data_IF_230117368714
#
_entry.id   IF_230117368714
#
_cell.length_a   1.000
_cell.length_b   1.000
_cell.length_c   1.000
_cell.angle_alpha   90.00
_cell.angle_beta   90.00
_cell.angle_gamma   90.00
#
_symmetry.space_group_name_H-M   'P 1'
#
loop_
_entity.id
_entity.type
_entity.pdbx_description
1 polymer ?
#
# COMPACT_ATOMS: atom_id res chain seq x y z
N UNK A 1 -11.03 8.20 -25.70
CA UNK A 1 -11.10 8.51 -24.03
C UNK A 1 -9.51 7.79 -23.73
N UNK A 2 -8.70 8.95 -23.52
CA UNK A 2 -7.09 8.98 -22.63
C UNK A 2 -7.21 7.83 -22.03
N UNK A 3 -6.27 7.22 -21.98
CA UNK A 3 -5.47 6.41 -20.88
C UNK A 3 -4.36 7.70 -20.38
N UNK A 4 -4.67 8.37 -19.69
CA UNK A 4 -3.15 9.22 -18.64
C UNK A 4 -2.20 8.24 -18.11
N UNK A 5 -1.52 7.56 -18.40
CA UNK A 5 -0.24 7.08 -17.67
C UNK A 5 0.05 8.24 -16.95
N UNK A 6 -0.72 8.86 -16.61
CA UNK A 6 -0.10 9.86 -15.05
C UNK A 6 0.65 9.27 -13.82
N UNK A 7 2.13 9.20 -13.83
CA UNK A 7 2.82 8.92 -12.77
C UNK A 7 2.07 8.27 -11.42
N UNK A 8 2.49 6.61 -11.65
CA UNK A 8 2.14 5.85 -10.54
C UNK A 8 2.94 5.88 -9.65
N UNK A 9 2.30 6.23 -8.28
CA UNK A 9 3.04 6.05 -7.00
C UNK A 9 4.00 4.58 -7.04
N UNK A 10 4.64 4.90 -5.98
CA UNK A 10 5.41 2.96 -5.72
C UNK A 10 4.33 2.08 -5.62
N UNK A 11 5.03 0.67 -6.12
CA UNK A 11 3.79 -0.37 -5.95
C UNK A 11 3.76 -0.51 -4.22
N UNK A 12 2.72 -0.58 -3.46
CA UNK A 12 2.86 -1.33 -2.29
C UNK A 12 1.96 -2.18 -2.41
N UNK A 13 1.94 -3.74 -1.74
CA UNK A 13 0.93 -4.25 -2.04
C UNK A 13 -0.17 -4.51 -1.27
N UNK A 14 -0.67 -3.93 -0.22
CA UNK A 14 -1.36 -4.00 0.67
C UNK A 14 -2.32 -2.57 0.02
N UNK A 15 -1.77 -1.45 -0.17
CA UNK A 15 -2.54 -0.37 -0.69
C UNK A 15 -3.15 -0.25 -1.84
N UNK A 16 -2.24 -1.46 -3.02
CA UNK A 16 -2.67 -1.75 -4.31
C UNK A 16 -3.97 -2.62 -4.11
N UNK A 17 -3.60 -3.60 -2.94
CA UNK A 17 -4.41 -4.62 -3.41
C UNK A 17 -6.29 -4.04 -2.98
N UNK A 18 -5.98 -2.97 -1.86
CA UNK A 18 -7.69 -2.30 -1.68
C UNK A 18 -7.77 -1.43 -2.53
N UNK A 19 -7.03 -0.70 -3.03
CA UNK A 19 -7.16 0.22 -4.43
C UNK A 19 -8.55 -0.92 -5.48
N UNK A 20 -7.18 -2.00 -5.48
CA UNK A 20 -8.03 -2.65 -6.72
C UNK A 20 -9.14 -4.09 -6.32
N UNK A 21 -9.52 -4.12 -5.28
CA UNK A 21 -11.02 -4.83 -4.46
C UNK A 21 -11.36 -3.61 -4.53
N UNK A 22 -11.53 -2.57 -4.22
CA UNK A 22 -12.56 -1.78 -3.68
C UNK A 22 -12.85 -0.78 -4.90
N UNK A 23 -11.96 -1.16 -6.20
CA UNK A 23 -12.08 0.01 -7.35
C UNK A 23 -11.84 1.40 -6.84
N UNK A 24 -10.95 1.43 -6.13
CA UNK A 24 -10.84 3.08 -6.24
C UNK A 24 -9.85 3.13 -7.15
N UNK A 25 -9.45 5.23 -7.66
CA UNK A 25 -9.28 5.52 -8.47
C UNK A 25 -7.66 5.75 -8.48
N UNK A 26 -7.41 5.84 -7.04
CA UNK A 26 -6.13 5.97 -6.66
C UNK A 26 -6.23 6.42 -5.09
N UNK A 27 -4.95 6.87 -4.55
CA UNK A 27 -4.75 7.15 -2.86
C UNK A 27 -5.54 8.07 -2.69
N UNK A 28 -5.63 9.16 -3.50
CA UNK A 28 -6.69 10.28 -3.20
C UNK A 28 -8.27 9.72 -2.81
N UNK A 29 -8.68 8.91 -3.30
CA UNK A 29 -10.28 8.44 -2.92
C UNK A 29 -9.39 7.24 -1.86
N UNK A 30 -8.73 6.48 -1.53
CA UNK A 30 -8.19 6.03 -0.21
C UNK A 30 -8.36 6.76 0.58
N UNK A 31 -7.74 7.75 0.52
CA UNK A 31 -7.26 8.85 2.18
C UNK A 31 -8.13 9.18 2.58
N UNK A 32 -9.90 9.73 1.60
CA UNK A 32 -11.01 10.34 2.00
C UNK A 32 -11.49 8.99 2.32
N UNK A 33 -11.61 7.74 1.57
CA UNK A 33 -12.52 6.83 2.40
C UNK A 33 -12.01 6.19 3.65
N UNK A 34 -11.08 6.26 3.97
CA UNK A 34 -10.51 5.75 5.34
C UNK A 34 -9.83 6.40 6.52
N UNK A 35 -10.18 7.41 5.55
CA UNK A 35 -10.02 9.15 7.14
C UNK A 35 -8.30 9.12 7.54
N UNK A 36 -7.50 7.99 6.36
CA UNK A 36 -5.84 8.15 6.33
C UNK A 36 -6.02 9.45 5.70
N UNK A 37 -4.59 10.43 6.34
CA UNK A 37 -3.94 11.53 6.01
C UNK A 37 -3.44 11.03 4.44
N UNK A 38 -3.32 12.27 3.19
CA UNK A 38 -2.67 11.76 2.06
C UNK A 38 -1.30 11.71 2.36
N UNK A 39 -0.51 12.38 3.60
CA UNK A 39 1.28 11.97 3.79
C UNK A 39 1.25 10.86 4.28
N UNK A 40 0.28 10.16 4.77
CA UNK A 40 0.41 8.89 5.54
C UNK A 40 0.56 8.06 4.81
N UNK A 41 -0.66 7.91 3.56
CA UNK A 41 -0.24 7.04 1.99
C UNK A 41 0.67 7.28 1.60
N UNK A 42 1.29 8.30 1.42
CA UNK A 42 2.12 8.89 0.75
C UNK A 42 3.54 8.11 1.03
N UNK A 43 3.65 7.97 2.59
CA UNK A 43 4.87 7.51 3.03
C UNK A 43 5.31 6.03 3.09
N UNK A 44 3.86 5.89 3.60
CA UNK A 44 3.72 3.95 3.23
C UNK A 44 3.88 3.33 1.61
N UNK A 45 3.47 4.01 0.84
CA UNK A 45 4.33 3.38 -0.53
C UNK A 45 5.62 3.39 -0.91
N UNK A 46 5.88 4.81 -0.30
CA UNK A 46 7.63 4.98 -0.44
C UNK A 46 8.53 4.15 0.74
N UNK A 47 7.78 3.25 1.60
CA UNK A 47 8.47 2.30 2.64
C UNK A 47 9.43 3.53 3.59
N UNK A 48 8.38 4.77 3.82
CA UNK A 48 9.00 5.38 4.69
C UNK A 48 8.42 6.11 6.14
N UNK A 49 7.15 5.32 6.19
CA UNK A 49 6.25 4.73 7.29
C UNK A 49 5.98 3.33 7.29
N UNK A 50 5.94 2.40 8.30
CA UNK A 50 5.28 1.21 8.41
C UNK A 50 3.65 1.39 8.41
N UNK A 51 3.43 0.03 7.89
CA UNK A 51 1.69 0.36 8.25
C UNK A 51 1.32 -0.56 9.64
N UNK A 52 0.58 0.79 10.18
CA UNK A 52 0.71 0.20 11.77
C UNK A 52 -0.68 -0.47 12.08
N UNK A 53 -1.10 -0.70 13.26
CA UNK A 53 -3.07 -1.41 13.74
C UNK A 53 -3.58 -0.52 13.12
N UNK A 54 -3.50 0.80 13.59
CA UNK A 54 -4.22 2.23 13.00
C UNK A 54 -4.74 1.90 11.62
N UNK A 55 -3.56 1.47 11.01
CA UNK A 55 -3.98 1.77 9.52
C UNK A 55 -5.12 0.67 8.95
N UNK A 56 -4.13 -0.51 9.43
CA UNK A 56 -4.85 -1.88 9.19
C UNK A 56 -6.72 -1.89 10.00
N UNK A 57 -7.00 -1.51 10.78
CA UNK A 57 -8.27 -0.91 11.48
C UNK A 57 -8.83 0.16 10.66
N UNK A 58 -8.35 1.47 10.30
CA UNK A 58 -9.17 2.05 9.48
C UNK A 58 -9.61 0.96 7.89
N UNK A 59 -8.85 0.37 7.57
CA UNK A 59 -8.98 -0.15 6.12
C UNK A 59 -9.96 -0.92 6.23
N UNK A 60 -9.75 -1.79 7.35
CA UNK A 60 -10.87 -2.88 7.93
C UNK A 60 -12.38 -2.07 8.31
N UNK A 61 -12.39 -0.59 8.45
CA UNK A 61 -13.82 -0.28 8.71
C UNK A 61 -14.20 0.43 7.60
N UNK A 62 -13.26 0.93 6.82
CA UNK A 62 -14.06 1.61 5.43
C UNK A 62 -14.30 0.72 4.20
N UNK A 63 -13.28 -0.47 4.27
CA UNK A 63 -13.75 -1.42 3.14
C UNK A 63 -13.96 -2.62 3.61
N UNK A 64 -14.65 -3.11 4.62
CA UNK A 64 -15.12 -4.55 4.92
C UNK A 64 -13.90 -5.58 4.19
N UNK A 65 -12.73 -5.13 4.59
CA UNK A 65 -11.93 -6.16 4.59
C UNK A 65 -11.49 -6.66 5.85
N UNK A 66 -11.31 -7.87 5.91
CA UNK A 66 -11.21 -8.58 7.32
C UNK A 66 -9.55 -8.22 7.63
N UNK A 67 -9.60 -8.34 8.69
CA UNK A 67 -8.11 -7.75 9.13
C UNK A 67 -7.08 -9.06 8.67
N UNK A 68 -7.38 -10.12 8.76
CA UNK A 68 -6.47 -11.61 8.51
C UNK A 68 -5.95 -10.82 7.22
N UNK A 69 -7.30 -10.99 6.08
CA UNK A 69 -6.58 -10.62 4.59
C UNK A 69 -5.25 -9.23 4.33
N UNK A 70 -5.56 -8.12 4.88
CA UNK A 70 -5.14 -7.14 5.28
C UNK A 70 -3.37 -7.35 5.99
N UNK A 71 -3.43 -7.91 7.08
CA UNK A 71 -2.62 -8.76 7.77
C UNK A 71 -1.23 -10.02 6.37
N UNK A 72 -2.45 -10.20 5.87
CA UNK A 72 -1.26 -11.62 4.44
C UNK A 72 -1.11 -10.74 3.53
N UNK A 73 -1.66 -9.58 2.82
CA UNK A 73 -1.02 -8.56 2.92
C UNK A 73 -0.05 -7.86 2.85
N UNK A 74 -0.13 -7.39 4.13
CA UNK A 74 1.40 -6.79 4.50
C UNK A 74 2.45 -7.90 4.96
N UNK A 75 2.07 -8.93 5.26
CA UNK A 75 3.02 -9.88 5.30
C UNK A 75 3.90 -10.41 3.42
N UNK A 76 3.04 -10.06 2.70
CA UNK A 76 3.86 -9.76 1.11
C UNK A 76 4.45 -9.19 1.02
N UNK A 77 3.92 -7.50 1.65
CA UNK A 77 5.07 -6.76 1.30
C UNK A 77 6.17 -6.70 1.89
N UNK A 78 6.55 -7.23 3.24
CA UNK A 78 7.68 -7.37 3.94
C UNK A 78 8.43 -8.19 3.04
N UNK A 79 7.63 -8.98 2.73
CA UNK A 79 8.42 -10.11 1.67
C UNK A 79 9.67 -9.86 0.94
N UNK A 80 8.88 -8.63 0.11
CA UNK A 80 8.82 -8.56 -1.28
C UNK A 80 10.27 -7.32 -0.43
N UNK A 81 10.00 -6.26 0.48
CA UNK A 81 11.39 -5.25 1.10
C UNK A 81 12.22 -6.40 1.03
N UNK A 82 12.56 -7.32 1.86
CA UNK A 82 13.39 -8.28 2.07
C UNK A 82 13.96 -8.73 1.22
N UNK A 83 13.64 -8.87 -0.06
CA UNK A 83 13.88 -9.48 -0.96
C UNK A 83 14.57 -8.13 -2.45
N UNK A 84 13.99 -7.21 -2.24
CA UNK A 84 14.48 -5.76 -2.34
C UNK A 84 15.72 -5.26 -2.06
N UNK A 85 15.74 -5.19 -0.63
CA UNK A 85 17.24 -5.29 0.15
C UNK A 85 18.42 -6.27 -0.19
N UNK A 86 18.17 -7.82 -0.33
CA UNK A 86 18.76 -8.61 -0.58
C UNK A 86 19.50 -8.20 -1.96
N UNK A 87 18.35 -7.93 -3.07
CA UNK A 87 19.16 -7.81 -4.08
C UNK A 87 20.04 -6.77 -4.33
N UNK A 88 19.97 -5.77 -3.60
CA UNK A 88 21.27 -4.56 -3.44
C UNK A 88 21.84 -4.57 -2.48
N UNK A 89 22.31 -5.70 -1.98
CA UNK A 89 23.32 -6.04 -1.30
C UNK A 89 24.71 -7.10 -1.83
N UNK A 90 23.97 -7.37 -2.98
CA UNK A 90 24.56 -8.90 -3.43
C UNK A 90 24.86 -8.23 -5.32
N UNK A 91 25.56 -6.70 -5.06
CA UNK A 91 25.85 -6.24 -6.54
C UNK A 91 27.23 -5.90 -6.60
N UNK A 92 28.33 -6.29 -5.71
CA UNK A 92 29.40 -5.35 -5.90
C UNK A 92 30.59 -6.57 -6.11
N UNK A 93 30.97 -6.90 -7.18
CA UNK A 93 32.03 -7.96 -7.44
C UNK A 93 32.18 -7.96 -8.57
#
# INVERSE_FOLDING_TARGET
MSARLTGRAPAHCLLDAVIALRQLKNDAHLSRLSLLAPSSISKIRRGHASVTAEVLLRLHEAFDIPIAELKRLLARQSMLDARAGAALAGGAD
#
